data_IF_254147169751
#
_entry.id   IF_254147169751
#
_cell.length_a   1.000
_cell.length_b   1.000
_cell.length_c   1.000
_cell.angle_alpha   90.00
_cell.angle_beta   90.00
_cell.angle_gamma   90.00
#
_symmetry.space_group_name_H-M   'P 1'
#
loop_
_entity.id
_entity.type
_entity.pdbx_description
1 polymer ?
#
# COMPACT_ATOMS: atom_id res chain seq x y z
N UNK A 1 44.38 30.15 23.55
CA UNK A 1 44.75 28.85 22.42
C UNK A 1 44.01 27.62 23.22
N UNK A 2 42.98 27.40 23.31
CA UNK A 2 42.20 26.44 24.13
C UNK A 2 40.79 26.03 23.77
N UNK A 3 40.35 26.74 22.98
CA UNK A 3 38.96 26.25 22.43
C UNK A 3 39.47 24.45 21.07
N UNK A 4 40.64 24.92 20.18
CA UNK A 4 40.43 24.53 19.03
C UNK A 4 41.12 22.83 19.82
N UNK A 5 41.73 22.64 20.59
CA UNK A 5 41.62 20.96 21.33
C UNK A 5 40.60 19.99 21.41
N UNK A 6 39.22 21.10 21.63
CA UNK A 6 38.25 20.44 22.14
C UNK A 6 36.80 20.44 20.96
N UNK A 7 37.12 20.58 19.89
CA UNK A 7 36.42 20.87 19.35
C UNK A 7 36.56 19.74 18.30
N UNK A 8 37.84 19.40 17.83
CA UNK A 8 38.16 18.15 17.28
C UNK A 8 37.60 16.67 17.41
N UNK A 9 37.74 17.22 18.75
CA UNK A 9 37.56 15.32 18.94
C UNK A 9 35.70 15.23 18.96
N UNK A 10 35.14 16.62 19.36
CA UNK A 10 33.61 16.06 19.39
C UNK A 10 33.33 15.90 17.87
N UNK A 11 33.57 16.97 16.86
CA UNK A 11 33.54 16.37 15.56
C UNK A 11 34.03 14.91 15.12
N UNK A 12 34.93 14.77 15.72
CA UNK A 12 35.60 13.10 15.20
C UNK A 12 34.05 11.92 16.42
N UNK A 13 33.81 12.26 17.11
CA UNK A 13 32.72 12.00 17.78
C UNK A 13 31.53 11.69 17.09
N UNK A 14 31.19 12.47 16.64
CA UNK A 14 29.86 13.38 15.53
C UNK A 14 29.62 11.98 14.72
N UNK A 15 30.91 12.54 13.52
CA UNK A 15 30.76 11.77 12.76
C UNK A 15 31.42 10.37 13.03
N UNK A 16 31.99 9.71 14.14
CA UNK A 16 31.77 8.77 14.25
C UNK A 16 30.51 8.08 14.51
N UNK A 17 29.86 8.42 15.40
CA UNK A 17 27.95 8.46 15.51
C UNK A 17 27.61 8.11 14.44
N UNK A 18 27.58 9.06 13.34
CA UNK A 18 26.78 8.80 12.57
C UNK A 18 26.83 8.25 11.14
N UNK A 19 28.65 7.71 11.44
CA UNK A 19 29.28 6.37 10.90
C UNK A 19 28.26 5.10 11.39
N UNK A 20 28.28 5.08 12.66
CA UNK A 20 27.83 3.44 13.37
C UNK A 20 26.12 3.21 13.34
N UNK A 21 25.48 4.41 12.94
CA UNK A 21 23.66 4.73 13.00
C UNK A 21 23.17 3.01 11.68
N UNK A 22 22.58 2.36 12.07
CA UNK A 22 22.28 1.40 11.01
C UNK A 22 21.31 2.45 9.92
N UNK A 23 21.79 2.20 8.46
CA UNK A 23 21.25 2.53 7.29
C UNK A 23 20.24 1.45 7.09
N UNK A 24 18.86 2.31 7.41
CA UNK A 24 17.60 1.56 6.48
C UNK A 24 17.77 2.06 5.22
N UNK A 25 17.51 1.26 4.35
CA UNK A 25 16.83 1.60 2.61
C UNK A 25 15.75 1.06 2.81
N UNK A 26 15.22 2.48 2.77
CA UNK A 26 12.98 1.74 2.35
C UNK A 26 13.21 2.08 0.87
N UNK A 27 12.61 1.03 0.31
CA UNK A 27 12.21 1.31 -1.01
C UNK A 27 10.98 2.07 -1.18
N UNK A 28 11.05 3.18 -2.47
CA UNK A 28 9.92 3.14 -2.42
C UNK A 28 8.42 2.49 -3.12
N UNK A 29 7.48 2.48 -2.21
CA UNK A 29 6.51 1.60 -2.86
C UNK A 29 5.42 2.66 -3.77
N UNK A 30 5.43 2.03 -4.97
CA UNK A 30 4.93 2.99 -6.30
C UNK A 30 2.99 2.13 -6.63
N UNK A 31 2.11 2.59 -6.29
CA UNK A 31 0.70 2.25 -6.49
C UNK A 31 0.03 3.06 -7.37
N UNK A 32 -0.11 2.38 -8.31
CA UNK A 32 -0.98 2.70 -9.48
C UNK A 32 -2.17 2.10 -9.93
N UNK A 33 -3.37 2.51 -10.59
CA UNK A 33 -4.56 1.83 -10.83
C UNK A 33 -4.59 2.13 -12.47
N UNK A 34 -5.18 0.80 -12.98
CA UNK A 34 -5.49 1.30 -14.46
C UNK A 34 -5.80 -0.19 -14.71
N UNK A 35 -6.37 0.24 -16.30
CA UNK A 35 -7.16 -0.91 -16.93
C UNK A 35 -5.92 -1.99 -17.68
N UNK A 36 -6.35 -3.00 -17.04
CA UNK A 36 -5.93 -4.21 -17.80
C UNK A 36 -5.73 -4.41 -18.87
N UNK A 37 -4.73 -4.50 -19.80
CA UNK A 37 -4.76 -4.78 -21.35
C UNK A 37 -4.36 -5.99 -21.95
N UNK A 38 -3.37 -6.38 -21.38
CA UNK A 38 -2.60 -7.86 -21.63
C UNK A 38 -2.12 -8.79 -20.41
N UNK A 39 -1.98 -10.00 -20.84
CA UNK A 39 -1.96 -10.84 -19.64
C UNK A 39 -0.61 -11.48 -20.76
N UNK A 40 0.25 -12.21 -20.43
CA UNK A 40 1.23 -12.90 -21.27
C UNK A 40 2.23 -13.47 -19.74
N UNK A 41 1.02 -14.86 -19.90
CA UNK A 41 1.47 -16.24 -18.85
C UNK A 41 2.68 -16.70 -18.90
N UNK A 42 3.07 -16.58 -20.13
CA UNK A 42 4.70 -17.31 -20.34
C UNK A 42 5.60 -16.67 -20.14
N UNK A 43 5.35 -14.98 -20.00
CA UNK A 43 6.35 -14.32 -19.43
C UNK A 43 5.75 -13.84 -17.71
N UNK A 44 4.97 -14.16 -17.60
CA UNK A 44 4.38 -13.89 -16.03
C UNK A 44 3.90 -12.94 -15.52
N UNK A 45 3.79 -11.55 -16.94
CA UNK A 45 3.82 -10.27 -16.63
C UNK A 45 2.59 -10.08 -17.24
N UNK A 46 1.83 -8.85 -16.85
CA UNK A 46 0.80 -8.07 -16.70
C UNK A 46 0.84 -6.81 -17.22
N UNK A 47 0.40 -5.76 -18.28
CA UNK A 47 -0.14 -4.60 -18.66
C UNK A 47 -1.08 -4.16 -18.15
N UNK A 48 -0.79 -2.46 -17.20
CA UNK A 48 -2.36 -1.80 -17.15
C UNK A 48 -2.21 -0.37 -18.19
N UNK A 49 -2.95 -0.10 -18.31
CA UNK A 49 -3.30 0.79 -19.46
C UNK A 49 -3.74 2.20 -18.85
N UNK A 50 -3.73 3.28 -19.01
CA UNK A 50 -3.61 4.94 -18.40
C UNK A 50 -3.45 4.76 -16.83
N UNK A 51 -2.03 4.23 -16.17
CA UNK A 51 -1.96 4.20 -15.52
C UNK A 51 -2.21 5.89 -14.51
N UNK A 52 -2.87 5.82 -13.81
CA UNK A 52 -2.85 6.75 -12.29
C UNK A 52 -2.13 6.26 -11.45
N UNK A 53 -1.01 6.92 -11.03
CA UNK A 53 -0.49 6.71 -9.30
C UNK A 53 -1.24 7.71 -8.15
N UNK A 54 -1.43 7.05 -6.95
CA UNK A 54 -1.48 7.31 -5.89
C UNK A 54 -0.70 7.67 -5.18
N UNK A 55 -0.84 9.38 -4.64
CA UNK A 55 -0.12 9.87 -3.28
C UNK A 55 -0.89 10.78 -2.76
N UNK A 56 -0.04 11.30 -1.37
CA UNK A 56 -0.50 11.91 -0.87
C UNK A 56 0.06 13.46 -0.41
N UNK A 57 -0.67 14.56 -1.28
CA UNK A 57 -0.34 16.06 -0.41
C UNK A 57 -0.16 15.98 0.77
N UNK A 58 0.75 16.36 1.48
CA UNK A 58 0.94 17.15 2.64
C UNK A 58 1.19 18.77 2.84
N UNK A 59 0.15 19.01 3.17
CA UNK A 59 0.11 20.89 3.25
C UNK A 59 0.68 21.16 4.82
N UNK A 60 1.51 22.18 4.85
CA UNK A 60 1.93 22.27 5.84
C UNK A 60 1.10 22.78 7.22
N UNK A 61 -0.28 22.73 6.99
CA UNK A 61 -1.35 22.52 7.90
C UNK A 61 -2.65 22.36 7.52
N UNK A 62 -2.86 20.62 8.29
CA UNK A 62 -4.20 20.05 7.51
C UNK A 62 -3.94 18.32 7.50
N UNK A 63 -4.84 18.04 7.02
CA UNK A 63 -5.13 16.74 6.87
C UNK A 63 -4.63 16.10 5.35
N UNK A 64 -3.59 15.21 5.65
CA UNK A 64 -2.88 14.87 4.28
C UNK A 64 -4.06 14.51 3.23
N UNK A 65 -3.79 15.25 2.15
CA UNK A 65 -5.13 14.71 0.67
C UNK A 65 -4.28 13.51 0.07
N UNK A 66 -5.14 12.87 -0.14
CA UNK A 66 -4.63 11.38 -0.68
C UNK A 66 -5.57 11.05 -1.97
N UNK A 67 -5.38 11.35 -3.35
CA UNK A 67 -5.64 11.25 -4.44
C UNK A 67 -4.77 10.55 -5.93
N UNK A 68 -6.01 10.60 -6.67
CA UNK A 68 -4.64 9.50 -7.83
C UNK A 68 -4.52 10.32 -8.69
N UNK A 69 -3.35 10.11 -9.40
CA UNK A 69 -2.81 11.43 -10.59
C UNK A 69 -2.43 10.64 -11.86
N UNK A 70 -2.62 11.43 -12.72
CA UNK A 70 -2.44 10.30 -14.50
C UNK A 70 -0.85 10.26 -14.26
N UNK A 71 -0.31 9.08 -14.70
CA UNK A 71 1.03 9.53 -15.16
C UNK A 71 1.23 9.42 -16.39
N UNK A 72 1.85 10.76 -16.53
CA UNK A 72 2.39 11.16 -17.95
C UNK A 72 3.00 11.22 -18.42
N UNK A 73 4.41 10.13 -18.43
CA UNK A 73 5.74 9.63 -18.66
C UNK A 73 5.04 8.60 -19.75
N UNK A 74 3.89 7.87 -19.28
CA UNK A 74 3.78 6.28 -20.43
C UNK A 74 1.99 5.82 -20.28
N UNK A 75 1.81 5.64 -21.11
CA UNK A 75 0.47 5.11 -21.28
C UNK A 75 0.24 3.89 -21.00
N UNK A 76 1.03 2.61 -20.76
CA UNK A 76 1.03 1.39 -20.25
C UNK A 76 2.08 1.21 -19.47
N UNK A 77 1.94 0.58 -17.98
CA UNK A 77 2.90 -0.30 -17.44
C UNK A 77 3.04 -1.68 -17.56
N UNK A 78 3.77 -2.34 -17.22
CA UNK A 78 4.32 -4.00 -17.80
C UNK A 78 4.75 -4.40 -16.48
N UNK A 79 4.60 -5.20 -15.62
CA UNK A 79 5.50 -5.73 -14.61
C UNK A 79 5.01 -7.51 -14.75
N UNK A 80 6.26 -7.90 -14.06
CA UNK A 80 5.65 -9.76 -13.35
C UNK A 80 5.12 -9.90 -12.26
N UNK A 81 4.22 -10.42 -12.15
CA UNK A 81 2.72 -10.60 -11.48
C UNK A 81 3.58 -11.53 -10.10
N UNK A 82 2.99 -11.25 -9.03
CA UNK A 82 3.63 -11.81 -7.55
C UNK A 82 2.91 -13.30 -7.47
N UNK A 83 2.65 -13.69 -8.07
CA UNK A 83 1.71 -14.97 -8.42
C UNK A 83 0.82 -15.45 -9.61
N UNK A 84 1.04 -16.40 -10.26
CA UNK A 84 0.29 -17.07 -11.49
C UNK A 84 -0.88 -16.77 -10.92
N UNK A 85 -1.63 -16.59 -9.93
CA UNK A 85 -3.06 -16.40 -10.06
C UNK A 85 -3.80 -15.26 -10.16
N UNK A 86 -3.04 -14.39 -9.93
CA UNK A 86 -3.07 -12.90 -10.85
C UNK A 86 -3.85 -12.92 -12.31
N UNK A 87 -3.53 -14.41 -12.83
CA UNK A 87 -4.51 -14.32 -14.18
C UNK A 87 -5.68 -15.06 -14.09
N UNK A 88 -5.77 -15.61 -13.03
CA UNK A 88 -7.27 -16.26 -12.94
C UNK A 88 -8.41 -15.35 -12.12
N UNK A 89 -7.76 -14.56 -11.51
CA UNK A 89 -8.48 -12.98 -11.06
C UNK A 89 -8.51 -12.00 -11.88
N UNK A 90 -7.78 -11.52 -12.62
CA UNK A 90 -7.91 -10.28 -13.14
C UNK A 90 -8.00 -10.84 -15.32
N UNK A 91 -8.79 -10.03 -15.71
CA UNK A 91 -8.78 -10.14 -16.89
C UNK A 91 -8.77 -8.58 -17.87
N UNK A 92 -8.15 -8.43 -19.11
CA UNK A 92 -8.28 -7.55 -19.83
C UNK A 92 -9.74 -6.95 -19.91
N UNK A 93 -9.35 -5.79 -19.66
CA UNK A 93 -10.72 -4.82 -19.81
C UNK A 93 -10.68 -4.47 -17.86
N UNK A 94 -10.73 -5.19 -16.69
CA UNK A 94 -10.48 -5.00 -15.48
C UNK A 94 -9.94 -3.79 -14.83
N UNK A 95 -10.52 -3.15 -14.16
CA UNK A 95 -9.70 -2.17 -13.50
C UNK A 95 -9.15 -2.39 -12.08
N UNK A 96 -7.44 -2.44 -12.18
CA UNK A 96 -7.24 -2.80 -11.56
C UNK A 96 -5.80 -2.31 -10.82
N UNK A 97 -5.16 -2.40 -9.34
CA UNK A 97 -4.35 -1.50 -8.42
C UNK A 97 -3.43 -2.12 -8.55
N UNK A 98 -1.99 -1.82 -9.00
CA UNK A 98 -0.61 -2.71 -8.96
C UNK A 98 0.46 -1.68 -8.26
N UNK A 99 1.10 -2.51 -7.30
CA UNK A 99 1.93 -1.42 -6.45
C UNK A 99 3.44 -2.31 -6.91
N UNK A 100 4.76 -1.72 -7.09
CA UNK A 100 5.82 -1.73 -7.02
C UNK A 100 6.69 -1.41 -5.93
N UNK A 101 8.01 -2.09 -6.33
CA UNK A 101 8.90 -1.31 -5.25
C UNK A 101 10.11 -0.76 -6.11
N UNK A 102 10.24 -0.08 -5.63
CA UNK A 102 12.06 0.87 -6.11
C UNK A 102 11.32 1.41 -7.84
N UNK A 103 10.05 1.74 -8.47
CA UNK A 103 9.92 2.56 -9.32
C UNK A 103 8.19 2.21 -9.68
N UNK A 104 8.13 2.75 -11.31
CA UNK A 104 6.91 2.14 -12.06
C UNK A 104 6.83 1.24 -12.39
N UNK A 105 6.17 -0.05 -11.89
CA UNK A 105 6.19 -1.61 -13.11
C UNK A 105 7.49 -2.03 -12.49
N UNK A 106 7.87 -3.11 -13.82
CA UNK A 106 8.89 -4.38 -13.64
C UNK A 106 8.63 -5.33 -12.78
N UNK A 107 8.42 -5.09 -11.53
CA UNK A 107 8.17 -5.92 -10.76
C UNK A 107 7.31 -5.51 -9.71
N UNK A 108 6.01 -6.48 -9.90
CA UNK A 108 4.31 -5.86 -9.03
C UNK A 108 4.77 -6.78 -7.61
N UNK A 109 4.32 -6.16 -6.46
CA UNK A 109 4.51 -6.79 -5.14
C UNK A 109 3.10 -6.66 -5.30
N UNK A 110 2.14 -6.29 -5.33
CA UNK A 110 0.75 -6.40 -5.26
C UNK A 110 -0.01 -6.14 -6.38
N UNK A 111 -1.08 -7.35 -6.74
CA UNK A 111 -2.62 -6.68 -7.68
C UNK A 111 -3.65 -6.89 -7.07
N UNK A 112 -4.51 -6.10 -7.16
CA UNK A 112 -5.55 -6.23 -6.86
C UNK A 112 -7.07 -5.45 -7.78
N UNK A 113 -8.38 -6.60 -8.04
CA UNK A 113 -8.93 -6.23 -8.71
C UNK A 113 -10.10 -5.19 -8.36
N UNK A 114 -10.06 -3.89 -8.57
CA UNK A 114 -11.20 -2.87 -8.17
C UNK A 114 -12.40 -3.28 -8.97
N UNK A 115 -13.68 -3.22 -7.78
CA UNK A 115 -14.96 -3.13 -8.35
C UNK A 115 -15.58 -1.81 -7.87
N UNK A 116 -16.60 -1.61 -8.73
CA UNK A 116 -17.46 -0.05 -8.61
C UNK A 116 -16.91 1.19 -9.55
N UNK A 117 -18.00 1.45 -10.36
CA UNK A 117 -17.57 2.26 -11.50
C UNK A 117 -16.90 4.09 -11.43
N UNK A 118 -17.89 4.42 -9.83
CA UNK A 118 -17.22 5.49 -10.09
C UNK A 118 -15.71 5.67 -8.64
N UNK A 119 -15.13 6.21 -8.57
CA UNK A 119 -14.08 6.47 -7.56
C UNK A 119 -14.09 6.53 -6.50
N UNK A 120 -15.67 7.16 -5.68
CA UNK A 120 -15.98 7.26 -4.36
C UNK A 120 -16.60 6.15 -4.07
N UNK A 121 -16.85 4.87 -5.24
CA UNK A 121 -17.60 4.19 -4.78
C UNK A 121 -16.37 2.61 -5.36
N UNK A 122 -15.06 2.68 -5.21
CA UNK A 122 -14.23 1.56 -5.47
C UNK A 122 -13.64 0.73 -4.44
N UNK A 123 -13.74 -0.41 -4.33
CA UNK A 123 -13.57 -1.33 -3.42
C UNK A 123 -12.77 -2.31 -3.52
N UNK A 124 -12.19 -3.19 -3.63
CA UNK A 124 -11.21 -4.45 -3.84
C UNK A 124 -12.15 -5.81 -3.12
N UNK A 125 -12.11 -6.65 -4.49
CA UNK A 125 -12.50 -7.83 -4.45
C UNK A 125 -11.68 -9.26 -4.39
N UNK A 126 -10.45 -9.20 -4.96
CA UNK A 126 -9.44 -10.10 -4.78
C UNK A 126 -8.17 -9.15 -5.18
N UNK A 127 -7.03 -9.66 -4.22
CA UNK A 127 -5.54 -9.69 -3.87
C UNK A 127 -4.97 -10.41 -4.55
N UNK A 128 -4.02 -10.52 -5.47
CA UNK A 128 -2.78 -11.16 -5.18
C UNK A 128 -1.18 -10.42 -4.69
N UNK A 129 -0.71 -10.94 -3.88
CA UNK A 129 0.45 -10.35 -2.86
C UNK A 129 0.58 -9.68 -1.88
N UNK A 130 1.24 -8.46 -1.63
CA UNK A 130 0.34 -8.01 -0.44
C UNK A 130 -0.34 -6.81 0.25
N UNK A 131 -1.30 -7.34 1.28
CA UNK A 131 -2.83 -6.66 1.06
C UNK A 131 -2.40 -5.45 1.71
N UNK A 132 -1.42 -5.04 2.63
CA UNK A 132 -1.15 -3.91 2.61
C UNK A 132 -0.94 -3.09 2.15
N UNK A 133 -0.36 -2.91 1.12
CA UNK A 133 -0.39 -2.04 -0.12
C UNK A 133 -1.44 -1.44 -0.71
N UNK A 134 -2.49 -2.02 -0.65
CA UNK A 134 -3.93 -1.47 -1.37
C UNK A 134 -4.03 -0.49 -0.51
N UNK A 135 -4.16 0.73 -1.55
CA UNK A 135 -5.35 1.84 -0.51
C UNK A 135 -6.68 2.20 -0.69
N UNK A 136 -7.14 1.15 -1.51
CA UNK A 136 -8.74 1.10 -1.36
C UNK A 136 -9.53 -0.08 -0.17
N UNK A 137 -10.42 0.27 0.01
CA UNK A 137 -11.08 -0.78 1.09
C UNK A 137 -11.31 -1.97 0.58
N UNK A 138 -11.53 -3.29 1.25
CA UNK A 138 -11.84 -4.38 0.85
C UNK A 138 -13.79 -4.16 0.64
N UNK A 139 -14.28 -5.16 -0.34
CA UNK A 139 -15.94 -5.05 -0.40
C UNK A 139 -16.14 -5.37 0.88
N UNK A 140 -17.43 -4.97 1.09
CA UNK A 140 -18.26 -5.09 2.28
C UNK A 140 -17.80 -5.39 3.38
N UNK A 141 -16.96 -4.02 3.76
CA UNK A 141 -16.43 -3.77 5.08
C UNK A 141 -15.15 -4.30 5.69
N UNK A 142 -15.27 -5.44 5.04
CA UNK A 142 -13.71 -6.29 5.51
C UNK A 142 -12.09 -5.88 5.82
N UNK A 143 -11.42 -5.70 6.60
CA UNK A 143 -10.34 -5.67 6.27
C UNK A 143 -9.10 -6.86 6.44
N UNK A 144 -8.14 -7.29 5.62
CA UNK A 144 -6.91 -8.46 6.30
C UNK A 144 -6.16 -7.31 6.71
N UNK A 145 -5.43 -7.95 7.41
CA UNK A 145 -3.87 -7.56 8.33
C UNK A 145 -3.45 -9.08 8.21
N UNK A 146 -2.20 -8.62 8.35
CA UNK A 146 -1.06 -9.87 8.20
C UNK A 146 0.17 -9.08 8.88
N UNK A 147 0.75 -10.27 9.72
CA UNK A 147 2.02 -10.04 10.39
C UNK A 147 3.01 -11.51 10.46
N UNK A 148 3.92 -11.15 9.34
CA UNK A 148 4.58 -12.20 9.04
C UNK A 148 5.89 -12.93 9.74
N UNK A 149 5.60 -13.85 10.29
CA UNK A 149 7.13 -14.61 11.45
C UNK A 149 8.40 -15.44 10.86
N UNK A 150 9.22 -14.77 11.18
CA UNK A 150 10.83 -14.96 10.45
C UNK A 150 10.76 -16.61 10.99
N UNK A 151 11.61 -17.21 9.98
CA UNK A 151 12.21 -18.36 10.24
C UNK A 151 13.67 -18.09 10.62
N UNK A 152 13.51 -18.03 11.81
CA UNK A 152 15.23 -17.58 12.67
C UNK A 152 16.00 -18.48 12.81
N UNK A 153 15.21 -19.63 12.59
CA UNK A 153 16.68 -20.77 12.49
C UNK A 153 17.51 -20.65 10.54
N UNK A 154 17.38 -20.14 10.02
CA UNK A 154 17.70 -20.85 8.47
C UNK A 154 18.16 -18.73 8.37
N UNK A 155 18.06 -17.94 9.03
CA UNK A 155 17.76 -16.70 8.52
C UNK A 155 19.46 -16.22 8.74
N UNK A 156 20.01 -15.38 7.85
CA UNK A 156 21.54 -14.96 7.57
C UNK A 156 21.22 -14.05 6.60
N UNK A 157 20.58 -12.65 7.77
CA UNK A 157 20.50 -11.13 7.00
C UNK A 157 19.47 -10.91 7.76
N UNK A 158 19.05 -9.33 6.83
CA UNK A 158 18.17 -8.13 7.56
C UNK A 158 16.59 -8.90 7.23
N UNK A 159 16.86 -9.36 6.57
CA UNK A 159 15.58 -10.07 6.04
C UNK A 159 15.67 -11.54 5.76
N UNK A 160 14.35 -12.02 6.61
CA UNK A 160 14.20 -13.58 6.86
C UNK A 160 13.19 -14.02 5.83
N UNK A 161 13.42 -15.32 5.50
CA UNK A 161 12.46 -16.25 4.62
C UNK A 161 10.83 -16.11 5.85
N UNK A 162 10.02 -15.61 5.82
CA UNK A 162 9.04 -16.04 6.93
C UNK A 162 8.08 -17.67 7.00
N UNK A 163 8.31 -18.03 7.92
CA UNK A 163 7.68 -19.47 7.91
C UNK A 163 6.79 -19.50 8.47
N UNK A 164 5.75 -19.07 8.95
CA UNK A 164 3.95 -18.34 8.57
C UNK A 164 3.77 -17.19 8.74
N UNK A 165 2.59 -16.63 8.48
CA UNK A 165 1.28 -15.51 8.47
C UNK A 165 1.04 -15.28 9.73
N UNK A 166 0.60 -14.45 10.38
CA UNK A 166 -0.39 -14.43 11.48
C UNK A 166 -1.70 -13.84 10.66
N UNK A 167 -2.71 -14.18 9.88
CA UNK A 167 -3.69 -13.39 9.44
C UNK A 167 -4.92 -13.12 10.21
N UNK A 168 -5.53 -11.52 10.41
CA UNK A 168 -6.26 -11.01 10.54
C UNK A 168 -7.21 -10.61 9.74
N UNK A 169 -8.94 -11.04 9.79
CA UNK A 169 -9.62 -10.76 9.30
C UNK A 169 -10.46 -9.87 10.44
N UNK A 170 -11.00 -8.83 9.78
CA UNK A 170 -11.97 -7.84 10.52
C UNK A 170 -12.99 -7.67 9.61
N UNK A 171 -14.49 -7.14 10.25
CA UNK A 171 -15.59 -6.90 9.58
C UNK A 171 -16.21 -5.27 10.65
N UNK A 172 -16.41 -4.82 9.75
CA UNK A 172 -16.62 -3.53 10.58
C UNK A 172 -15.89 -2.81 11.53
N UNK A 173 -14.29 -3.20 11.20
CA UNK A 173 -13.42 -2.37 12.36
C UNK A 173 -13.18 -3.82 13.01
N UNK A 174 -14.29 -4.54 13.39
CA UNK A 174 -13.57 -6.00 14.55
C UNK A 174 -13.05 -7.13 14.01
N UNK A 175 -11.98 -7.73 15.02
CA UNK A 175 -11.34 -9.15 14.40
C UNK A 175 -12.58 -9.78 14.96
N UNK A 176 -12.78 -10.87 13.71
CA UNK A 176 -13.48 -11.67 13.19
C UNK A 176 -13.02 -13.24 13.66
N UNK A 177 -11.70 -13.54 13.12
CA UNK A 177 -11.30 -14.53 12.68
C UNK A 177 -9.76 -13.76 12.76
N UNK A 178 -9.01 -14.72 13.25
CA UNK A 178 -7.32 -14.76 13.13
C UNK A 178 -6.62 -16.06 13.30
N UNK A 179 -5.70 -16.10 12.36
CA UNK A 179 -5.13 -17.78 12.53
C UNK A 179 -3.84 -17.70 11.78
N UNK A 180 -2.47 -18.26 12.28
CA UNK A 180 -1.31 -18.22 11.70
C UNK A 180 -1.49 -19.38 10.13
N UNK A 181 -1.09 -19.00 9.51
CA UNK A 181 -1.01 -19.75 8.29
C UNK A 181 0.18 -20.18 8.09
N UNK A 182 0.58 -21.45 8.03
CA UNK A 182 2.12 -21.55 6.87
C UNK A 182 1.57 -21.17 5.42
N UNK A 183 2.61 -21.56 4.85
CA UNK A 183 3.15 -21.42 3.59
C UNK A 183 1.98 -22.74 2.76
N UNK A 184 1.04 -21.67 1.87
CA UNK A 184 -0.10 -23.02 1.14
C UNK A 184 -1.31 -23.00 2.09
N UNK A 185 -1.21 -22.58 3.01
CA UNK A 185 -2.75 -22.82 4.02
C UNK A 185 -3.66 -21.76 3.50
N UNK A 186 -4.97 -22.00 3.99
CA UNK A 186 -6.23 -21.10 3.44
C UNK A 186 -6.49 -20.83 4.88
N UNK A 187 -6.76 -19.42 4.91
CA UNK A 187 -8.17 -19.35 6.16
C UNK A 187 -9.60 -19.25 5.47
N UNK A 188 -10.45 -19.12 5.80
CA UNK A 188 -12.02 -18.79 5.22
C UNK A 188 -12.39 -17.96 6.50
N UNK A 189 -13.23 -17.45 6.06
CA UNK A 189 -14.29 -16.77 6.83
C UNK A 189 -15.65 -16.32 6.52
N UNK A 190 -16.85 -16.85 7.13
CA UNK A 190 -18.57 -16.57 6.19
C UNK A 190 -19.26 -16.42 7.66
N UNK A 191 -18.94 -15.51 8.70
CA UNK A 191 -19.20 -15.50 9.80
C UNK A 191 -20.72 -14.84 9.84
N UNK A 192 -20.97 -13.70 8.62
CA UNK A 192 -22.00 -12.71 8.91
C UNK A 192 -23.12 -13.04 8.39
N UNK A 193 -23.88 -14.05 7.36
CA UNK A 193 -25.20 -15.09 6.94
C UNK A 193 -25.60 -14.06 6.15
N UNK A 194 -24.70 -12.66 5.50
CA UNK A 194 -25.71 -12.47 4.27
C UNK A 194 -24.97 -13.03 2.95
N UNK A 195 -24.56 -13.91 3.27
CA UNK A 195 -23.67 -14.65 1.52
C UNK A 195 -22.02 -14.36 1.58
N UNK A 196 -21.73 -13.45 2.02
CA UNK A 196 -20.40 -12.60 1.81
C UNK A 196 -19.45 -13.47 2.53
N UNK A 197 -18.31 -13.70 1.86
CA UNK A 197 -16.95 -14.78 2.45
C UNK A 197 -15.62 -14.46 1.83
N UNK A 198 -15.03 -14.39 2.86
CA UNK A 198 -13.01 -13.91 2.82
C UNK A 198 -12.73 -15.07 2.66
N UNK A 199 -11.68 -15.17 1.82
CA UNK A 199 -10.66 -16.33 1.55
C UNK A 199 -9.12 -15.67 1.86
N UNK A 200 -8.48 -16.36 2.74
CA UNK A 200 -6.85 -15.49 2.61
C UNK A 200 -6.07 -17.02 2.54
N UNK A 201 -5.06 -17.04 1.42
CA UNK A 201 -3.88 -17.98 1.15
C UNK A 201 -2.32 -17.34 1.51
N UNK A 202 -1.63 -18.20 2.19
CA UNK A 202 -0.61 -17.58 2.32
C UNK A 202 0.18 -18.54 1.15
N UNK A 203 0.58 -17.48 0.61
CA UNK A 203 1.97 -18.31 -0.57
C UNK A 203 3.17 -18.67 -0.20
N UNK A 204 3.81 -16.99 0.09
CA UNK A 204 4.93 -17.02 0.55
C UNK A 204 5.19 -15.40 0.78
N UNK A 205 6.75 -15.14 1.78
CA UNK A 205 6.89 -14.33 2.16
C UNK A 205 8.33 -13.98 3.14
N UNK A 206 8.76 -12.87 3.23
CA UNK A 206 9.18 -12.60 4.31
C UNK A 206 9.15 -11.45 5.24
N UNK A 207 9.86 -11.97 6.45
CA UNK A 207 9.71 -11.02 7.89
C UNK A 207 11.36 -10.34 8.19
N UNK A 208 11.42 -8.83 8.86
CA UNK A 208 12.66 -8.33 9.34
C UNK A 208 13.46 -9.36 10.70
N UNK A 209 14.49 -9.57 10.13
CA UNK A 209 15.36 -10.24 10.92
C UNK A 209 15.07 -9.89 12.63
N UNK A 210 15.07 -8.77 12.59
CA UNK A 210 15.37 -7.99 14.13
C UNK A 210 13.74 -8.41 15.11
N UNK A 211 12.88 -9.47 14.35
CA UNK A 211 12.16 -10.21 15.35
C UNK A 211 12.62 -11.48 15.82
N UNK A 212 13.76 -11.50 15.25
CA UNK A 212 14.42 -13.18 15.67
C UNK A 212 15.62 -12.77 17.26
N UNK A 213 15.61 -13.99 17.65
CA UNK A 213 16.53 -13.05 19.13
C UNK A 213 18.14 -13.50 18.79
N UNK A 214 18.77 -12.00 19.32
CA UNK A 214 20.07 -11.63 18.96
C UNK A 214 20.36 -11.35 17.65
N UNK A 215 19.36 -10.55 16.75
CA UNK A 215 19.02 -10.15 15.58
C UNK A 215 18.63 -8.50 15.41
N UNK A 216 18.94 -8.02 16.82
CA UNK A 216 18.27 -6.68 16.87
C UNK A 216 19.25 -5.29 16.29
N UNK A 217 18.86 -4.26 15.94
CA UNK A 217 19.43 -3.43 15.44
C UNK A 217 20.10 -3.60 13.99
N UNK A 218 19.88 -4.63 13.32
CA UNK A 218 20.05 -5.39 11.74
C UNK A 218 18.47 -4.59 10.62
N UNK A 219 18.90 -3.44 10.10
CA UNK A 219 17.85 -2.68 9.39
C UNK A 219 18.59 -3.09 7.93
N UNK A 220 17.04 -3.95 7.20
CA UNK A 220 17.58 -4.20 5.70
C UNK A 220 16.37 -3.52 4.81
N UNK A 221 15.86 -3.69 3.50
CA UNK A 221 15.04 -3.83 2.72
C UNK A 221 13.74 -3.78 3.33
N UNK A 222 12.66 -3.16 2.78
CA UNK A 222 11.34 -4.15 3.63
C UNK A 222 11.11 -5.48 2.89
N UNK A 223 10.16 -5.81 3.98
CA UNK A 223 10.00 -7.26 3.97
C UNK A 223 8.47 -7.44 2.48
N UNK A 224 8.63 -8.37 1.78
CA UNK A 224 7.22 -8.50 0.73
C UNK A 224 7.02 -10.02 1.19
N UNK A 225 5.30 -9.91 1.06
CA UNK A 225 4.57 -11.39 1.41
C UNK A 225 3.85 -11.40 0.06
N UNK A 226 3.44 -12.62 -0.44
CA UNK A 226 2.36 -12.75 -1.28
C UNK A 226 1.32 -13.55 -0.58
N UNK A 227 -0.15 -12.96 -1.23
CA UNK A 227 -1.36 -13.87 -0.26
C UNK A 227 -1.87 -13.85 -1.40
N UNK A 228 -2.98 -15.00 -1.69
CA UNK A 228 -4.19 -14.38 -2.57
C UNK A 228 -5.33 -13.95 -1.63
N UNK A 229 -6.22 -12.96 -1.38
CA UNK A 229 -7.22 -13.18 -0.93
C UNK A 229 -8.43 -12.54 -1.74
N UNK A 230 -9.54 -13.61 -1.73
CA UNK A 230 -10.48 -13.55 -2.05
C UNK A 230 -11.62 -13.13 -1.25
N UNK A 231 -12.64 -11.60 -2.08
CA UNK A 231 -13.63 -11.46 -1.56
C UNK A 231 -15.23 -12.07 -2.32
N UNK A 232 -16.19 -13.02 -1.71
CA UNK A 232 -17.07 -12.80 -2.04
C UNK A 232 -18.39 -11.73 -1.34
N UNK A 233 -18.80 -10.75 -2.06
CA UNK A 233 -19.68 -9.92 -1.42
C UNK A 233 -20.97 -10.47 -1.13
N UNK A 234 -21.27 -9.20 -0.05
CA UNK A 234 -22.82 -9.65 0.39
C UNK A 234 -23.77 -9.98 -0.76
N UNK A 235 -24.82 -10.97 -0.51
CA UNK A 235 -26.13 -11.11 -1.56
C UNK A 235 -26.61 -9.87 -1.58
N UNK A 236 -27.10 -9.10 -2.67
CA UNK A 236 -27.58 -8.03 -3.24
C UNK A 236 -26.38 -6.58 -3.27
N UNK A 237 -25.36 -6.70 -2.81
CA UNK A 237 -24.49 -5.90 -2.89
C UNK A 237 -24.62 -5.62 -5.11
N UNK A 238 -24.69 -4.34 -5.06
CA UNK A 238 -25.25 -3.59 -6.01
C UNK A 238 -24.42 -3.93 -7.18
N UNK A 239 -24.64 -5.36 -8.33
CA UNK A 239 -23.78 -5.36 -9.45
C UNK A 239 -24.30 -4.16 -10.26
N UNK A 240 -23.44 -3.26 -10.00
CA UNK A 240 -23.23 -2.49 -11.06
C UNK A 240 -22.70 -2.76 -12.53
N UNK A 241 -23.15 -4.09 -12.85
CA UNK A 241 -22.46 -5.11 -14.54
C UNK A 241 -23.03 -3.33 -15.44
N UNK A 242 -21.43 -3.63 -15.71
CA UNK A 242 -21.28 -2.58 -17.64
C UNK A 242 -21.90 -3.15 -18.26
N UNK A 243 -22.70 -4.49 -18.22
CA UNK A 243 -23.05 -4.84 -19.31
C UNK A 243 -24.45 -4.41 -20.16
N UNK A 244 -24.94 -3.28 -20.03
CA UNK A 244 -25.79 -2.65 -20.77
C UNK A 244 -25.84 -1.47 -21.08
N UNK A 245 -24.50 -1.59 -22.08
CA UNK A 245 -24.33 0.15 -22.95
C UNK A 245 -24.54 -0.53 -24.23
N UNK A 246 -25.34 -1.34 -24.34
CA UNK A 246 -25.62 -1.45 -26.27
C UNK A 246 -26.59 -2.10 -26.53
N UNK A 247 -27.92 -1.54 -26.34
CA UNK A 247 -28.92 -1.35 -27.39
C UNK A 247 -29.81 -0.38 -26.76
N UNK A 248 -29.35 1.10 -27.18
CA UNK A 248 -30.52 2.19 -26.83
C UNK A 248 -29.91 2.83 -28.45
N UNK A 249 -31.34 2.22 -29.33
CA UNK A 249 -31.68 2.90 -30.78
C UNK A 249 -31.36 4.59 -30.49
N UNK A 250 -30.74 4.94 -31.41
CA UNK A 250 -30.54 6.53 -31.94
C UNK A 250 -32.20 7.38 -32.07
N UNK A 251 -32.86 7.44 -31.19
CA UNK A 251 -33.98 8.81 -31.42
C UNK A 251 -34.73 9.06 -30.01
N UNK A 252 -34.05 9.79 -28.94
CA UNK A 252 -34.68 10.62 -27.69
C UNK A 252 -33.60 11.87 -27.50
N UNK A 253 -33.69 12.60 -28.34
CA UNK A 253 -32.67 14.14 -27.97
C UNK A 253 -33.69 14.81 -26.73
N UNK A 254 -33.02 15.28 -25.82
CA UNK A 254 -33.24 16.70 -25.36
C UNK A 254 -34.70 16.32 -24.60
N UNK A 255 -34.13 16.66 -23.03
CA UNK A 255 -35.29 17.25 -22.32
C UNK A 255 -34.21 17.92 -20.93
N UNK A 256 -33.93 19.33 -20.83
CA UNK A 256 -32.96 19.86 -19.56
C UNK A 256 -33.82 19.74 -18.84
N UNK A 257 -33.12 19.26 -17.40
CA UNK A 257 -33.90 19.28 -16.22
C UNK A 257 -33.53 20.92 -15.45
N UNK A 258 -34.55 21.09 -14.74
CA UNK A 258 -33.99 22.66 -13.61
C UNK A 258 -32.79 22.68 -12.95
N UNK A 259 -32.57 23.97 -13.29
CA UNK A 259 -31.55 24.08 -12.27
C UNK A 259 -31.90 24.66 -10.95
N UNK A 260 -31.06 23.79 -9.80
CA UNK A 260 -31.99 24.36 -8.40
C UNK A 260 -30.91 24.91 -7.74
N UNK A 261 -30.49 25.98 -6.97
CA UNK A 261 -29.62 26.60 -6.05
C UNK A 261 -29.05 26.20 -4.90
N UNK A 262 -27.59 26.31 -5.02
CA UNK A 262 -26.79 25.56 -4.06
C UNK A 262 -27.30 25.98 -2.43
N UNK A 263 -26.90 25.13 -1.51
CA UNK A 263 -27.63 25.27 0.37
C UNK A 263 -26.07 26.06 1.01
N UNK A 264 -25.94 26.65 1.43
CA UNK A 264 -24.80 27.38 2.05
C UNK A 264 -24.36 26.71 3.11
N UNK A 265 -22.78 26.25 3.51
CA UNK A 265 -21.96 25.64 4.07
C UNK A 265 -22.19 25.97 5.74
N UNK A 266 -22.44 25.29 6.98
CA UNK A 266 -21.45 25.42 7.62
C UNK A 266 -20.25 25.58 8.11
N UNK A 267 -20.05 27.17 9.28
CA UNK A 267 -18.63 26.92 9.74
C UNK A 267 -17.95 25.70 10.73
N UNK A 268 -17.12 26.01 10.79
CA UNK A 268 -16.11 24.81 11.61
C UNK A 268 -15.56 25.68 12.70
N UNK A 269 -15.89 24.78 14.08
CA UNK A 269 -15.91 24.91 15.00
C UNK A 269 -14.29 24.24 15.30
N UNK A 270 -13.70 25.44 16.10
CA UNK A 270 -12.34 25.54 16.65
C UNK A 270 -12.42 24.44 17.94
N UNK A 271 -11.23 23.22 18.03
CA UNK A 271 -10.60 23.35 19.36
C UNK A 271 -9.54 21.83 18.90
N UNK A 272 -8.66 21.49 18.78
CA UNK A 272 -7.28 22.24 19.76
C UNK A 272 -5.81 21.34 19.83
N UNK A 273 -5.09 22.23 20.43
CA UNK A 273 -3.56 21.72 20.42
C UNK A 273 -3.29 20.68 20.61
N UNK A 274 -2.64 20.19 19.73
CA UNK A 274 -0.96 19.50 20.53
C UNK A 274 -0.04 19.31 19.68
N UNK A 275 1.48 19.14 20.13
CA UNK A 275 2.46 19.47 20.00
C UNK A 275 3.12 18.59 18.66
N UNK A 276 4.23 19.02 17.45
CA UNK A 276 5.12 18.10 16.82
C UNK A 276 5.98 17.92 17.68
N UNK A 277 6.42 16.92 18.04
CA UNK A 277 8.42 16.64 18.11
C UNK A 277 8.76 16.90 17.03
N UNK A 278 9.64 17.88 16.38
CA UNK A 278 10.44 18.27 15.51
C UNK A 278 11.92 18.59 16.38
N UNK A 279 12.83 17.79 16.52
CA UNK A 279 14.22 18.49 17.30
C UNK A 279 15.00 17.27 17.23
N UNK A 280 15.73 16.78 16.02
CA UNK A 280 17.03 15.68 15.73
C UNK A 280 17.96 16.33 14.67
N UNK A 281 17.37 17.07 13.41
CA UNK A 281 18.03 17.26 12.25
C UNK A 281 19.09 18.87 12.50
N UNK A 282 18.97 19.74 13.06
CA UNK A 282 19.28 20.86 13.03
C UNK A 282 20.13 21.50 14.36
N UNK A 283 20.67 20.68 15.02
CA UNK A 283 21.92 21.05 15.67
C UNK A 283 23.66 20.69 14.94
N UNK A 284 23.80 20.00 13.99
CA UNK A 284 24.35 19.42 13.10
C UNK A 284 24.56 20.75 12.23
N UNK A 285 23.91 21.61 11.83
CA UNK A 285 24.52 22.59 10.81
C UNK A 285 24.45 23.86 11.47
N UNK A 286 23.73 23.97 12.39
CA UNK A 286 24.21 25.52 13.11
C UNK A 286 25.77 25.22 13.97
N UNK A 287 26.40 24.32 14.02
CA UNK A 287 27.91 23.92 14.59
C UNK A 287 28.60 24.26 13.54
N UNK A 288 28.27 24.02 12.29
CA UNK A 288 29.06 24.10 11.10
C UNK A 288 29.00 25.41 10.86
N UNK A 289 27.82 26.00 10.99
CA UNK A 289 28.22 27.57 10.50
C UNK A 289 28.87 28.57 11.82
N UNK A 290 28.65 28.15 12.69
CA UNK A 290 29.69 28.77 13.84
C UNK A 290 30.95 28.94 13.66
N UNK A 291 31.31 27.82 13.32
CA UNK A 291 32.83 27.66 13.09
C UNK A 291 33.62 28.39 11.79
N UNK A 292 32.54 28.81 11.22
CA UNK A 292 33.16 29.39 9.46
C UNK A 292 33.51 31.23 10.20
N UNK A 293 32.39 31.55 11.49
CA UNK A 293 33.20 33.13 11.59
C UNK A 293 33.88 33.45 12.86
N UNK A 294 34.96 32.05 12.89
CA UNK A 294 36.14 32.59 13.79
C UNK A 294 37.16 32.11 12.99
N UNK A 295 37.53 32.92 12.19
CA UNK A 295 38.71 33.15 12.11
C UNK A 295 39.05 34.53 11.03
#
# INVERSE_FOLDING_TARGET
>A
MHCHNVIIPLIAALILCCCIAPVSAVLLEVTCKGTVTTEDTVKNTLSIKNPEQYGCDYPTTGVPQCSWKPVSSTSTLTGTVPDPAAFSILSGGDLAVATSLGGLGEQWITLAKIYGPRETEQVITDIVGDPSTVPLPLVGDYAVETEMVPDCSACTGTVCTAKQATVTVKSSGSAVLTKTLARGETLTYNGRNDGSRVMVKFISGQAASQACPGKSGMTGPQAVSVFIVKITPPVGYGQVNIRTATTTRPDEALTPLPTTPPTPSPEPTKSGTLVPFTAFGALAVAALVLMRWSY
#
